data_IF_388642401161
#
_entry.id   IF_388642401161
#
_cell.length_a   1.000
_cell.length_b   1.000
_cell.length_c   1.000
_cell.angle_alpha   90.00
_cell.angle_beta   90.00
_cell.angle_gamma   90.00
#
_symmetry.space_group_name_H-M   'P 1'
#
loop_
_entity.id
_entity.type
_entity.pdbx_description
1 polymer ?
#
# COMPACT_ATOMS: atom_id res chain seq x y z
N UNK A 1 18.02 -13.47 -6.83
CA UNK A 1 17.51 -14.42 -5.89
C UNK A 1 18.81 -15.48 -5.68
N UNK A 2 19.42 -15.94 -6.93
CA UNK A 2 20.98 -16.66 -6.73
C UNK A 2 21.66 -16.37 -5.68
N UNK A 3 22.02 -15.12 -5.21
CA UNK A 3 22.64 -14.86 -3.89
C UNK A 3 22.46 -14.89 -2.70
N UNK A 4 21.22 -15.04 -2.56
CA UNK A 4 20.06 -16.25 -1.75
C UNK A 4 19.67 -17.29 -1.23
N UNK A 5 19.79 -18.51 -3.23
CA UNK A 5 19.45 -19.42 -2.84
C UNK A 5 20.08 -19.75 -4.07
N UNK A 6 20.95 -20.44 -4.70
CA UNK A 6 21.60 -20.92 -5.35
C UNK A 6 20.81 -21.66 -6.71
N UNK A 7 20.66 -21.61 -7.74
CA UNK A 7 19.54 -22.11 -8.16
C UNK A 7 18.42 -21.99 -8.07
N UNK A 8 17.58 -20.53 -7.56
CA UNK A 8 16.19 -20.26 -7.99
C UNK A 8 15.35 -19.93 -8.73
N UNK A 9 14.49 -20.67 -9.59
CA UNK A 9 14.24 -20.91 -10.66
C UNK A 9 12.58 -20.37 -10.78
N UNK A 10 12.46 -19.10 -9.37
CA UNK A 10 10.80 -18.59 -9.22
C UNK A 10 11.34 -17.54 -9.87
N UNK A 11 9.77 -16.89 -9.86
CA UNK A 11 9.34 -15.30 -10.37
C UNK A 11 10.04 -14.38 -10.08
N UNK A 12 11.08 -13.89 -10.39
CA UNK A 12 11.44 -12.57 -9.98
C UNK A 12 10.38 -11.44 -9.60
N UNK A 13 10.27 -11.10 -8.25
CA UNK A 13 9.21 -9.99 -8.02
C UNK A 13 9.91 -8.99 -7.18
N UNK A 14 8.99 -7.86 -7.45
CA UNK A 14 9.59 -6.59 -6.29
C UNK A 14 8.19 -6.18 -5.88
N UNK A 15 8.41 -5.26 -4.52
CA UNK A 15 9.75 -4.71 -4.23
C UNK A 15 10.30 -5.87 -3.50
N UNK A 16 12.02 -5.40 -3.05
CA UNK A 16 12.70 -6.87 -2.60
C UNK A 16 13.52 -5.98 -1.34
N UNK A 17 13.70 -6.34 -0.05
CA UNK A 17 14.48 -5.69 0.49
C UNK A 17 15.42 -6.53 0.50
N UNK A 18 16.54 -6.18 0.50
CA UNK A 18 17.97 -7.03 0.24
C UNK A 18 18.85 -6.45 1.76
N UNK A 19 19.68 -7.35 1.89
CA UNK A 19 20.30 -7.41 3.19
C UNK A 19 21.78 -7.36 2.31
N UNK A 20 22.46 -6.39 2.39
CA UNK A 20 23.72 -5.93 1.45
C UNK A 20 25.12 -6.87 2.26
N UNK A 21 24.99 -6.60 3.96
CA UNK A 21 26.18 -7.54 4.45
C UNK A 21 26.51 -8.71 3.91
N UNK A 22 24.77 -9.45 4.46
CA UNK A 22 25.20 -10.91 4.03
C UNK A 22 24.82 -11.41 2.81
N UNK A 23 24.43 -10.49 2.13
CA UNK A 23 24.50 -10.42 0.04
C UNK A 23 23.07 -11.41 0.07
N UNK A 24 22.21 -11.38 0.59
CA UNK A 24 21.05 -11.95 0.42
C UNK A 24 19.61 -11.33 0.50
N UNK A 25 18.46 -11.92 0.40
CA UNK A 25 16.80 -11.47 0.43
C UNK A 25 16.60 -11.72 1.77
N UNK A 26 15.77 -10.47 2.32
CA UNK A 26 15.56 -10.69 3.48
C UNK A 26 13.84 -10.74 3.14
N UNK A 27 13.16 -9.97 2.66
CA UNK A 27 12.04 -10.49 2.01
C UNK A 27 11.59 -9.70 0.56
N UNK A 28 10.49 -10.11 0.23
CA UNK A 28 9.78 -9.32 -1.42
C UNK A 28 8.26 -9.90 -0.98
N UNK A 29 7.87 -9.87 0.41
CA UNK A 29 6.49 -9.68 0.56
C UNK A 29 5.96 -8.27 0.53
N UNK A 30 5.49 -7.84 -0.68
CA UNK A 30 5.06 -6.32 -0.49
C UNK A 30 3.46 -5.96 0.32
N UNK A 31 3.12 -6.95 0.47
CA UNK A 31 2.13 -6.65 1.67
C UNK A 31 2.56 -6.30 3.03
N UNK A 32 3.39 -7.37 3.61
CA UNK A 32 4.25 -7.07 5.02
C UNK A 32 5.34 -5.45 4.88
N UNK A 33 5.76 -5.91 3.46
CA UNK A 33 6.90 -4.37 3.66
C UNK A 33 6.47 -3.28 4.15
N UNK A 34 5.63 -2.59 3.38
CA UNK A 34 5.22 -1.29 4.20
C UNK A 34 4.93 -1.27 5.73
N UNK A 35 3.95 -1.97 5.87
CA UNK A 35 3.58 -2.28 7.27
C UNK A 35 5.29 -2.21 8.58
N UNK A 36 5.84 -3.55 7.85
CA UNK A 36 7.13 -3.46 8.46
C UNK A 36 8.03 -2.28 8.72
N UNK A 37 8.03 -1.14 7.26
CA UNK A 37 8.49 0.19 7.25
C UNK A 37 7.97 0.95 7.98
N UNK A 38 6.73 0.99 8.28
CA UNK A 38 6.15 2.27 9.28
C UNK A 38 5.76 1.72 10.59
N UNK A 39 6.22 0.95 10.79
CA UNK A 39 6.46 0.49 12.58
C UNK A 39 7.67 -0.03 12.97
N UNK A 40 8.23 -1.12 12.64
CA UNK A 40 9.37 -1.64 13.09
C UNK A 40 10.81 -0.95 12.91
N UNK A 41 10.85 0.21 11.28
CA UNK A 41 11.77 1.08 10.99
C UNK A 41 11.57 2.30 11.43
N UNK A 42 10.66 2.45 12.08
CA UNK A 42 10.06 3.87 12.79
C UNK A 42 11.10 4.89 13.39
N UNK A 43 12.25 4.18 14.12
CA UNK A 43 13.47 5.07 14.93
C UNK A 43 14.67 5.35 13.90
N UNK A 44 14.49 5.13 12.59
CA UNK A 44 15.24 5.42 11.31
C UNK A 44 14.62 7.16 10.78
N UNK A 45 13.34 7.17 10.84
CA UNK A 45 12.58 8.05 9.90
C UNK A 45 12.93 9.19 10.46
N UNK A 46 13.40 9.87 9.33
CA UNK A 46 13.84 11.34 9.41
C UNK A 46 12.60 12.31 10.55
N UNK A 47 11.33 11.82 9.68
CA UNK A 47 10.21 12.22 10.26
C UNK A 47 9.10 11.49 10.27
N UNK A 48 8.95 11.00 11.76
CA UNK A 48 8.62 10.16 12.12
C UNK A 48 6.76 10.20 12.28
N UNK A 49 5.94 9.49 11.21
CA UNK A 49 4.77 9.71 11.62
C UNK A 49 4.09 8.20 11.61
N UNK A 50 3.00 7.85 12.79
CA UNK A 50 2.16 6.76 12.41
C UNK A 50 1.40 6.40 11.30
N UNK A 51 1.75 5.60 10.69
CA UNK A 51 1.21 5.33 9.14
C UNK A 51 -0.17 4.56 9.42
N UNK A 52 0.35 3.31 10.42
CA UNK A 52 -0.10 2.37 10.69
C UNK A 52 -0.93 2.07 12.14
N UNK A 53 -1.67 3.58 12.56
CA UNK A 53 -2.06 3.34 14.25
C UNK A 53 -3.19 2.26 14.53
N UNK A 54 -3.14 1.58 15.86
CA UNK A 54 -4.14 0.35 16.34
C UNK A 54 -5.13 0.54 15.97
N UNK A 55 -6.00 1.72 16.46
CA UNK A 55 -7.58 1.96 16.16
C UNK A 55 -8.13 2.06 14.49
N UNK A 56 -6.88 1.95 13.99
CA UNK A 56 -7.12 1.86 12.43
C UNK A 56 -6.71 0.97 11.31
N UNK A 57 -5.98 -0.19 12.02
CA UNK A 57 -5.59 -1.19 11.49
C UNK A 57 -6.60 -2.08 10.50
N UNK A 58 -7.21 -2.46 11.42
CA UNK A 58 -8.73 -3.16 10.82
C UNK A 58 -9.02 -2.63 9.45
N UNK A 59 -9.49 -1.44 9.44
CA UNK A 59 -9.64 -0.77 8.09
C UNK A 59 -8.90 -0.72 7.40
N UNK A 60 -7.29 -0.02 7.55
CA UNK A 60 -6.70 -0.23 6.49
C UNK A 60 -6.26 -1.51 6.01
N UNK A 61 -6.25 -2.70 6.48
CA UNK A 61 -5.68 -3.85 5.99
C UNK A 61 -7.07 -4.45 5.49
N UNK A 62 -8.14 -3.85 5.59
CA UNK A 62 -9.17 -4.13 4.51
C UNK A 62 -9.22 -3.49 2.95
N UNK A 63 -8.83 -2.35 3.12
CA UNK A 63 -8.82 -1.36 2.11
C UNK A 63 -7.73 -1.72 1.23
N UNK A 64 -6.41 -1.97 1.61
CA UNK A 64 -4.95 -2.62 0.84
C UNK A 64 -5.57 -3.67 0.24
N UNK A 65 -6.56 -4.89 0.62
CA UNK A 65 -6.82 -5.84 0.51
C UNK A 65 -7.73 -5.78 -0.88
N UNK A 66 -8.73 -4.62 -0.71
CA UNK A 66 -10.29 -4.21 -1.29
C UNK A 66 -10.59 -2.83 -1.51
N UNK A 67 -9.91 -2.45 -2.45
CA UNK A 67 -10.75 -0.95 -2.74
C UNK A 67 -11.91 -0.01 -2.69
N UNK A 68 -12.48 -0.99 -3.28
CA UNK A 68 -14.06 -1.64 -3.24
C UNK A 68 -14.70 -1.07 -1.14
N UNK A 69 -14.23 -1.70 -0.17
CA UNK A 69 -14.47 -1.51 0.79
C UNK A 69 -14.34 0.35 1.47
N UNK A 70 -13.81 0.67 0.65
CA UNK A 70 -14.35 2.37 0.85
C UNK A 70 -15.84 2.60 0.96
N UNK A 71 -16.89 1.84 0.50
CA UNK A 71 -18.28 1.63 0.97
C UNK A 71 -18.69 1.77 2.31
N UNK A 72 -17.75 0.60 2.93
CA UNK A 72 -17.73 0.32 4.19
C UNK A 72 -17.41 1.28 5.17
N UNK A 73 -16.68 2.37 4.72
CA UNK A 73 -16.07 3.60 5.62
C UNK A 73 -16.78 4.84 5.80
N UNK A 74 -18.05 4.92 4.78
CA UNK A 74 -18.96 5.75 4.49
C UNK A 74 -19.25 6.20 3.34
N UNK A 75 -18.64 6.02 2.19
CA UNK A 75 -18.71 6.37 1.07
C UNK A 75 -19.76 6.04 0.09
N UNK A 76 -20.57 6.69 -0.93
CA UNK A 76 -21.39 6.64 -1.48
C UNK A 76 -21.68 4.87 -2.73
N UNK A 77 -22.59 4.01 -2.24
CA UNK A 77 -22.92 2.72 -3.40
C UNK A 77 -22.76 3.72 -4.63
N UNK A 78 -22.23 3.88 -5.29
CA UNK A 78 -21.66 3.87 -6.77
C UNK A 78 -21.30 2.63 -8.20
N UNK A 79 -22.24 2.89 -9.02
CA UNK A 79 -21.69 1.37 -9.99
C UNK A 79 -20.01 1.44 -10.24
N UNK A 80 -19.79 2.34 -10.21
CA UNK A 80 -18.49 2.68 -11.14
C UNK A 80 -17.52 3.43 -9.69
N UNK A 81 -16.84 2.37 -9.23
CA UNK A 81 -15.70 2.23 -8.12
C UNK A 81 -15.34 3.70 -7.75
N UNK A 82 -15.08 4.44 -9.30
CA UNK A 82 -14.08 5.92 -9.23
C UNK A 82 -15.09 6.90 -8.62
N UNK A 83 -16.57 7.04 -8.99
CA UNK A 83 -17.35 8.16 -8.25
C UNK A 83 -17.28 8.09 -6.95
N UNK A 84 -17.39 6.68 -6.25
CA UNK A 84 -17.68 6.64 -4.91
C UNK A 84 -16.53 7.16 -4.66
N UNK A 85 -15.09 6.80 -5.00
CA UNK A 85 -13.74 7.71 -4.40
C UNK A 85 -13.94 8.80 -4.06
N UNK A 86 -14.08 9.48 -5.51
CA UNK A 86 -14.53 11.30 -5.86
C UNK A 86 -14.98 11.31 -4.73
N UNK A 87 -16.22 11.07 -4.78
CA UNK A 87 -17.43 11.51 -3.48
C UNK A 87 -17.32 11.13 -2.13
N UNK A 88 -16.15 10.13 -1.90
CA UNK A 88 -15.69 10.08 -0.77
C UNK A 88 -15.07 10.93 0.04
N UNK A 89 -13.67 11.38 -1.33
CA UNK A 89 -12.76 11.98 -1.21
C UNK A 89 -13.18 13.55 -1.08
N UNK A 90 -14.06 14.30 -2.07
CA UNK A 90 -14.54 15.09 -2.05
C UNK A 90 -14.73 16.26 -0.69
N UNK A 91 -15.03 15.51 0.37
CA UNK A 91 -15.40 16.26 1.68
C UNK A 91 -14.06 15.64 2.54
N UNK A 92 -13.26 14.34 2.20
CA UNK A 92 -12.41 14.39 3.27
C UNK A 92 -10.66 14.63 2.84
N UNK A 93 -10.32 14.81 3.88
CA UNK A 93 -8.39 14.73 3.41
C UNK A 93 -7.62 13.52 3.63
N UNK A 94 -8.67 12.57 4.14
CA UNK A 94 -7.69 10.89 4.04
C UNK A 94 -8.88 10.11 4.05
N UNK A 95 -8.27 8.97 3.92
CA UNK A 95 -9.21 7.74 3.91
C UNK A 95 -9.97 6.96 4.93
N UNK A 96 -8.97 6.99 6.08
CA UNK A 96 -9.16 6.32 7.01
C UNK A 96 -8.80 7.13 8.07
N UNK A 97 -9.86 7.85 8.99
CA UNK A 97 -9.38 8.63 10.29
C UNK A 97 -9.29 10.53 9.65
N UNK A 98 -8.26 11.10 10.59
CA UNK A 98 -7.98 12.73 10.31
C UNK A 98 -6.86 12.89 10.14
N UNK A 99 -6.15 11.71 9.75
CA UNK A 99 -4.69 11.74 8.76
C UNK A 99 -4.32 10.92 8.07
N UNK A 100 -2.83 11.13 7.29
CA UNK A 100 -2.09 10.33 6.94
C UNK A 100 -1.91 8.86 6.89
N UNK A 101 -2.20 7.70 6.20
CA UNK A 101 -2.29 6.51 6.64
C UNK A 101 -1.96 5.65 5.33
N UNK A 102 -1.23 4.60 6.00
CA UNK A 102 -1.34 3.38 4.83
C UNK A 102 -1.91 3.10 3.92
N UNK A 103 -3.76 3.23 4.09
CA UNK A 103 -4.12 2.97 3.30
C UNK A 103 -4.91 4.16 2.06
N UNK A 104 -3.99 5.78 2.67
CA UNK A 104 -4.00 6.52 1.29
C UNK A 104 -2.58 6.28 0.41
N UNK A 105 -1.95 5.75 1.28
CA UNK A 105 -0.47 5.75 0.35
C UNK A 105 -0.76 4.38 -0.59
N UNK A 106 -1.22 3.15 -0.13
CA UNK A 106 -1.72 2.35 -0.98
C UNK A 106 -2.59 2.72 -2.18
N UNK A 107 -3.85 3.67 -1.55
CA UNK A 107 -4.37 3.56 -2.62
C UNK A 107 -3.91 4.65 -4.29
N UNK A 108 -3.01 5.56 -3.30
CA UNK A 108 -2.42 6.50 -4.42
C UNK A 108 -1.81 5.78 -5.21
N UNK A 109 -1.34 4.80 -4.48
CA UNK A 109 -0.31 3.55 -5.86
C UNK A 109 -1.16 3.05 -7.00
N UNK A 110 -2.18 2.46 -6.54
CA UNK A 110 -3.08 1.96 -7.43
C UNK A 110 -4.05 3.15 -8.67
N UNK A 111 -4.00 4.13 -7.70
CA UNK A 111 -4.21 5.37 -8.57
C UNK A 111 -3.38 6.43 -9.85
N UNK A 112 -2.29 6.14 -9.73
CA UNK A 112 -1.28 6.41 -10.20
C UNK A 112 -0.74 5.64 -11.02
N UNK A 113 -1.27 4.30 -10.90
CA UNK A 113 -1.12 3.27 -11.75
C UNK A 113 -1.70 3.32 -13.26
N UNK A 114 -3.27 3.77 -12.82
CA UNK A 114 -4.59 3.93 -13.75
C UNK A 114 -3.94 5.65 -14.76
N UNK A 115 -2.68 4.81 -15.54
CA UNK A 115 -2.81 5.80 -16.29
C UNK A 115 -3.59 5.03 -17.74
N UNK A 116 -4.35 6.00 -18.42
CA UNK A 116 -5.42 5.54 -19.26
C UNK A 116 -4.33 5.07 -20.60
N UNK A 117 -4.59 3.83 -20.80
CA UNK A 117 -3.86 3.20 -22.24
C UNK A 117 -3.93 3.93 -23.44
N UNK A 118 -2.63 4.88 -22.98
CA UNK A 118 -2.36 5.80 -24.43
C UNK A 118 -2.19 4.28 -25.54
N UNK A 119 -2.91 3.67 -26.24
CA UNK A 119 -2.80 2.85 -27.74
C UNK A 119 -3.61 3.72 -28.35
N UNK A 120 -3.06 4.59 -29.30
CA UNK A 120 -3.31 4.41 -30.62
C UNK A 120 -3.29 3.24 -31.43
N UNK A 121 -3.79 3.30 -32.67
CA UNK A 121 -4.07 1.72 -33.44
C UNK A 121 -3.67 0.31 -33.03
#
# INVERSE_FOLDING_TARGET
MDATEPGYDGHISVPVLWDQAAGRIVSNDCAVLPVDLATRFMQWAATPQDLYPEQWRAQIDLLDRDVTAISATGGPHSAHALDALEDFLGGRGHVVGDRLTLADVGLWVKLSDTRPSSDPL
#
